data_IF_196845494214
#
_entry.id   IF_196845494214
#
_cell.length_a   1.000
_cell.length_b   1.000
_cell.length_c   1.000
_cell.angle_alpha   90.00
_cell.angle_beta   90.00
_cell.angle_gamma   90.00
#
_symmetry.space_group_name_H-M   'P 1'
#
loop_
_entity.id
_entity.type
_entity.pdbx_description
1 polymer ?
#
# COMPACT_ATOMS: atom_id res chain seq x y z
N UNK A 1 -7.53 -5.20 49.76
CA UNK A 1 -7.76 -4.03 48.80
C UNK A 1 -7.22 -3.48 47.52
N UNK A 2 -5.57 -4.09 47.57
CA UNK A 2 -5.17 -4.01 46.43
C UNK A 2 -5.41 -4.98 45.33
N UNK A 3 -5.73 -5.64 45.19
CA UNK A 3 -5.93 -6.71 44.17
C UNK A 3 -7.25 -6.58 43.15
N UNK A 4 -7.74 -5.50 43.53
CA UNK A 4 -8.83 -4.83 42.49
C UNK A 4 -7.93 -3.52 41.65
N UNK A 5 -7.04 -3.21 42.06
CA UNK A 5 -6.37 -2.39 41.64
C UNK A 5 -5.19 -2.71 40.22
N UNK A 6 -4.60 -4.40 40.99
CA UNK A 6 -3.83 -4.89 39.88
C UNK A 6 -4.66 -5.32 38.67
N UNK A 7 -5.99 -5.33 38.52
CA UNK A 7 -6.98 -5.99 37.97
C UNK A 7 -7.46 -4.71 37.16
N UNK A 8 -7.65 -3.83 37.53
CA UNK A 8 -7.94 -2.28 37.18
C UNK A 8 -7.01 -2.20 36.02
N UNK A 9 -5.75 -1.67 36.05
CA UNK A 9 -4.61 -1.73 35.42
C UNK A 9 -4.53 -2.91 34.01
N UNK A 10 -4.29 -3.77 34.56
CA UNK A 10 -4.00 -4.77 33.34
C UNK A 10 -5.51 -4.87 32.07
N UNK A 11 -6.57 -4.87 32.87
CA UNK A 11 -8.18 -4.47 31.61
C UNK A 11 -7.59 -2.83 31.23
N UNK A 12 -7.37 -1.66 31.62
CA UNK A 12 -6.61 -0.88 31.11
C UNK A 12 -5.39 -0.81 29.92
N UNK A 13 -4.93 -1.75 30.20
CA UNK A 13 -3.52 -2.27 29.25
C UNK A 13 -3.48 -2.85 28.28
N UNK A 14 -4.79 -3.88 28.40
CA UNK A 14 -5.53 -4.88 27.36
C UNK A 14 -5.86 -4.15 26.70
N UNK A 15 -7.13 -3.09 27.43
CA UNK A 15 -8.21 -1.95 26.21
C UNK A 15 -7.30 -1.39 25.37
N UNK A 16 -6.57 -0.57 25.84
CA UNK A 16 -5.50 0.34 25.17
C UNK A 16 -4.79 -0.34 24.41
N UNK A 17 -4.31 -1.72 24.14
CA UNK A 17 -3.61 -2.62 23.02
C UNK A 17 -4.15 -3.21 22.46
N UNK A 18 -5.51 -3.17 22.70
CA UNK A 18 -7.12 -3.64 21.79
C UNK A 18 -7.39 -2.32 20.76
N UNK A 19 -7.42 -1.16 21.43
CA UNK A 19 -7.73 0.39 20.63
C UNK A 19 -6.96 0.40 19.77
N UNK A 20 -5.54 0.48 20.40
CA UNK A 20 -3.85 0.48 19.41
C UNK A 20 -4.56 -0.29 18.40
N UNK A 21 -4.55 -1.48 18.69
CA UNK A 21 -4.30 -3.02 17.56
C UNK A 21 -5.71 -2.45 16.35
N UNK A 22 -6.83 -2.37 16.85
CA UNK A 22 -8.35 -2.01 16.63
C UNK A 22 -7.72 -0.56 15.65
N UNK A 23 -7.27 0.49 16.07
CA UNK A 23 -6.88 1.85 15.28
C UNK A 23 -5.81 1.51 14.40
N UNK A 24 -4.86 0.76 14.36
CA UNK A 24 -4.22 -0.07 12.98
C UNK A 24 -5.23 -0.58 11.80
N UNK A 25 -5.96 -1.35 12.67
CA UNK A 25 -6.86 -2.39 11.84
C UNK A 25 -8.13 -1.49 11.16
N UNK A 26 -7.98 -0.25 11.69
CA UNK A 26 -9.33 0.50 11.43
C UNK A 26 -9.18 1.95 10.77
N UNK A 27 -8.33 2.42 10.29
CA UNK A 27 -7.97 3.17 9.55
C UNK A 27 -8.38 3.03 8.52
N UNK A 28 -9.43 3.63 7.64
CA UNK A 28 -10.43 3.72 6.82
C UNK A 28 -9.56 3.39 5.65
N UNK A 29 -9.42 2.24 4.91
CA UNK A 29 -8.63 1.67 3.85
C UNK A 29 -9.21 2.19 2.67
N UNK A 30 -8.50 2.71 1.76
CA UNK A 30 -8.59 2.65 0.35
C UNK A 30 -8.87 1.47 -0.11
N UNK A 31 -9.69 0.78 -0.80
CA UNK A 31 -9.98 -0.03 -1.64
C UNK A 31 -9.49 0.65 -3.04
N UNK A 32 -8.31 -0.49 -3.38
CA UNK A 32 -7.61 -0.14 -4.61
C UNK A 32 -7.46 -1.78 -5.14
N UNK A 33 -7.44 -2.07 -6.80
CA UNK A 33 -6.34 -2.83 -7.15
C UNK A 33 -5.34 -3.22 -7.61
N UNK A 34 -4.55 -4.06 -8.28
CA UNK A 34 -3.53 -4.20 -8.64
C UNK A 34 -3.62 -3.26 -9.80
N UNK A 35 -4.20 -3.21 -10.89
CA UNK A 35 -4.34 -2.43 -11.69
C UNK A 35 -4.19 -1.21 -11.61
N UNK A 36 -5.37 -0.11 -10.41
CA UNK A 36 -5.25 1.37 -10.48
C UNK A 36 -3.82 1.60 -9.81
N UNK A 37 -3.49 0.96 -8.77
CA UNK A 37 -2.39 1.14 -8.27
C UNK A 37 -0.32 1.33 -9.25
N UNK A 38 -0.71 0.34 -10.33
CA UNK A 38 0.00 0.36 -11.44
C UNK A 38 -0.31 1.87 -11.98
N UNK A 39 -1.12 2.18 -12.82
CA UNK A 39 -1.13 2.71 -13.27
C UNK A 39 -0.74 4.17 -12.71
N UNK A 40 -1.11 4.22 -11.29
CA UNK A 40 -0.83 5.46 -10.53
C UNK A 40 1.00 6.06 -10.74
N UNK A 41 1.48 4.54 -10.54
CA UNK A 41 2.80 4.76 -10.42
C UNK A 41 3.51 5.47 -12.13
N UNK A 42 2.33 4.47 -12.90
CA UNK A 42 2.99 4.60 -14.30
C UNK A 42 3.02 6.30 -14.66
N UNK A 43 1.46 7.09 -14.49
CA UNK A 43 1.38 8.15 -14.47
C UNK A 43 2.29 9.42 -13.80
N UNK A 44 2.69 9.06 -12.67
CA UNK A 44 3.54 9.76 -11.82
C UNK A 44 5.07 9.29 -12.56
N UNK A 45 5.48 7.95 -12.60
CA UNK A 45 6.73 8.01 -13.82
C UNK A 45 7.03 8.89 -15.24
N UNK A 46 5.56 9.27 -15.78
CA UNK A 46 5.61 9.63 -16.91
C UNK A 46 5.07 11.16 -16.81
N UNK A 47 5.21 11.65 -15.75
CA UNK A 47 4.97 12.69 -15.27
C UNK A 47 3.43 13.59 -15.68
N UNK A 48 2.78 12.52 -15.79
CA UNK A 48 0.97 12.70 -16.12
C UNK A 48 0.21 12.49 -15.26
N UNK A 49 0.10 13.23 -14.60
CA UNK A 49 -1.13 13.23 -13.45
C UNK A 49 -1.52 14.65 -12.60
N UNK A 50 -2.26 15.05 -11.97
CA UNK A 50 -2.42 16.15 -11.14
C UNK A 50 -1.52 16.38 -10.51
N UNK A 51 -1.42 17.50 -9.78
CA UNK A 51 -0.08 17.88 -8.98
C UNK A 51 0.06 17.33 -7.55
N UNK A 52 -1.21 17.21 -7.13
CA UNK A 52 -1.34 16.05 -5.48
C UNK A 52 -1.72 14.50 -5.82
N UNK A 53 -1.97 14.01 -7.12
CA UNK A 53 -2.33 12.54 -6.91
C UNK A 53 -1.22 11.69 -6.51
N UNK A 54 0.27 11.90 -6.64
CA UNK A 54 0.97 10.92 -5.92
C UNK A 54 1.28 11.21 -4.48
N UNK A 55 0.72 12.66 -3.97
CA UNK A 55 0.93 12.95 -2.35
C UNK A 55 0.10 12.30 -1.63
N UNK A 56 -1.81 12.19 -2.37
CA UNK A 56 -2.61 11.71 -2.19
C UNK A 56 -2.56 10.05 -2.06
N UNK A 57 -2.15 9.19 -3.48
CA UNK A 57 -1.73 8.16 -3.22
C UNK A 57 -0.47 7.48 -1.90
N UNK A 58 0.52 8.54 -1.41
CA UNK A 58 1.82 7.88 -0.47
C UNK A 58 1.21 8.16 0.70
N UNK A 59 0.51 9.00 1.14
CA UNK A 59 -0.33 9.31 1.97
C UNK A 59 -1.63 8.51 2.73
N UNK A 60 -2.12 7.88 2.21
CA UNK A 60 -3.21 7.10 2.47
C UNK A 60 -3.26 5.73 2.46
N UNK A 61 -3.51 5.13 3.54
CA UNK A 61 -3.52 3.66 3.40
C UNK A 61 -4.43 2.74 2.66
N UNK A 62 -3.99 1.83 2.03
CA UNK A 62 -4.68 0.59 1.07
C UNK A 62 -4.90 -0.44 2.10
N UNK A 63 -6.59 -1.27 2.13
CA UNK A 63 -6.52 -2.01 2.14
C UNK A 63 -5.97 -3.09 1.90
N UNK A 64 -5.76 -3.69 0.81
CA UNK A 64 -4.59 -5.00 0.43
C UNK A 64 -3.44 -4.56 1.23
N UNK A 65 -2.67 -5.77 2.02
CA UNK A 65 -1.62 -5.47 2.72
C UNK A 65 -0.11 -4.89 1.82
N UNK A 66 -0.24 -5.95 0.38
CA UNK A 66 0.87 -5.87 -0.70
C UNK A 66 1.04 -4.64 -1.03
N UNK A 67 -0.61 -3.90 -1.80
CA UNK A 67 -0.37 -2.47 -2.07
C UNK A 67 -0.09 -1.43 -1.02
N UNK A 68 -0.56 -1.38 0.22
CA UNK A 68 -0.05 -0.74 1.13
C UNK A 68 1.56 -0.86 1.78
N UNK A 69 1.99 -2.26 1.96
CA UNK A 69 3.34 -2.61 1.82
C UNK A 69 4.18 -1.84 0.78
N UNK A 70 3.52 -1.81 -0.71
CA UNK A 70 4.03 -0.96 -2.39
C UNK A 70 4.04 0.52 -1.76
N UNK A 71 3.02 1.15 -1.74
CA UNK A 71 2.76 2.52 -1.09
C UNK A 71 3.68 3.26 -0.04
N UNK A 72 3.85 2.12 0.89
CA UNK A 72 5.15 2.66 2.55
C UNK A 72 6.15 2.89 1.57
N UNK A 73 6.94 1.84 0.82
CA UNK A 73 8.24 1.78 -0.06
C UNK A 73 8.35 3.05 -1.04
N UNK A 74 6.99 3.62 -1.44
CA UNK A 74 7.23 4.36 -2.30
C UNK A 74 7.00 6.10 -1.36
N UNK A 75 6.70 6.22 -0.38
CA UNK A 75 6.19 6.84 0.34
C UNK A 75 7.77 7.43 1.33
N UNK A 76 9.10 6.15 1.21
CA UNK A 76 10.54 6.44 1.92
C UNK A 76 11.03 6.23 0.29
N UNK A 77 11.23 5.99 -0.87
CA UNK A 77 11.57 6.39 -1.68
C UNK A 77 12.45 7.30 -2.08
N UNK A 78 11.73 8.84 -1.98
CA UNK A 78 12.90 10.15 -1.99
C UNK A 78 14.08 9.84 -0.92
N UNK A 79 13.69 9.15 0.41
CA UNK A 79 14.74 9.15 1.50
C UNK A 79 16.06 8.30 0.72
N UNK A 80 15.84 7.24 0.38
CA UNK A 80 16.52 6.30 -0.07
C UNK A 80 17.49 6.83 -1.30
N UNK A 81 16.74 7.28 -2.21
CA UNK A 81 17.19 7.62 -3.50
C UNK A 81 17.02 8.77 -3.96
N UNK A 82 17.36 9.76 -3.37
CA UNK A 82 17.54 11.34 -3.25
C UNK A 82 17.79 11.41 -4.76
N UNK A 83 16.90 12.57 -5.98
CA UNK A 83 17.07 13.42 -6.82
C UNK A 83 18.98 13.61 -6.76
N UNK A 84 19.55 13.00 -8.15
CA UNK A 84 20.57 13.85 -8.68
C UNK A 84 20.01 15.38 -9.32
N UNK A 85 19.28 15.32 -9.92
CA UNK A 85 18.69 16.94 -10.68
C UNK A 85 18.04 17.42 -10.21
N UNK A 86 17.83 18.78 -10.56
CA UNK A 86 16.58 20.07 -9.76
C UNK A 86 15.87 19.14 -10.57
N UNK A 87 14.04 19.24 -9.70
CA UNK A 87 13.15 19.11 -9.90
C UNK A 87 12.61 17.58 -10.29
N UNK A 88 13.31 16.48 -9.85
CA UNK A 88 12.80 15.16 -10.40
C UNK A 88 12.64 14.83 -8.80
N UNK A 89 11.82 14.12 -8.33
CA UNK A 89 11.30 13.16 -7.14
C UNK A 89 12.38 12.09 -6.59
N UNK A 90 13.20 11.49 -7.67
CA UNK A 90 13.86 10.53 -6.97
C UNK A 90 14.88 10.57 -8.11
N UNK A 91 16.22 9.72 -8.11
CA UNK A 91 17.63 9.44 -9.18
C UNK A 91 16.58 8.16 -10.29
N UNK A 92 17.59 8.24 -11.01
CA UNK A 92 17.38 6.69 -11.90
C UNK A 92 17.09 5.31 -11.40
N UNK A 93 17.55 4.77 -10.44
CA UNK A 93 17.63 3.68 -9.24
C UNK A 93 16.13 3.72 -9.03
N UNK A 94 15.89 4.74 -8.05
CA UNK A 94 14.54 4.35 -7.77
C UNK A 94 13.06 4.69 -8.78
N UNK A 95 13.37 5.58 -9.59
CA UNK A 95 12.28 5.26 -10.92
C UNK A 95 12.45 4.00 -11.58
N UNK A 96 13.76 2.94 -11.83
CA UNK A 96 13.88 1.90 -11.96
C UNK A 96 13.31 0.99 -11.21
N UNK A 97 13.11 1.01 -9.44
CA UNK A 97 12.41 0.45 -8.27
C UNK A 97 10.62 0.55 -8.49
N UNK A 98 10.48 1.82 -8.82
CA UNK A 98 8.58 1.97 -9.13
C UNK A 98 7.92 1.55 -10.54
N UNK A 99 9.09 1.15 -11.72
CA UNK A 99 8.70 0.52 -12.45
C UNK A 99 9.17 -0.89 -12.35
N UNK A 100 9.91 -1.17 -11.85
CA UNK A 100 9.65 -2.94 -10.91
C UNK A 100 8.15 -3.19 -10.13
N UNK A 101 7.96 -2.58 -9.40
CA UNK A 101 6.33 -2.33 -8.70
C UNK A 101 5.50 -2.53 -9.68
N UNK A 102 5.32 -1.72 -11.11
CA UNK A 102 4.74 -1.32 -11.87
C UNK A 102 4.32 -2.85 -13.07
N UNK A 103 5.30 -3.36 -13.00
CA UNK A 103 5.74 -5.03 -13.82
C UNK A 103 5.48 -6.34 -12.61
N UNK A 104 5.30 -5.79 -11.31
CA UNK A 104 4.92 -6.69 -10.54
C UNK A 104 3.49 -6.79 -10.42
N UNK A 105 2.91 -5.90 -10.56
CA UNK A 105 1.89 -5.51 -10.21
C UNK A 105 0.65 -5.88 -11.12
N UNK A 106 1.16 -5.59 -12.53
CA UNK A 106 0.27 -5.97 -13.70
C UNK A 106 0.47 -7.80 -13.83
N UNK A 107 1.90 -8.29 -13.46
CA UNK A 107 1.79 -9.65 -13.39
C UNK A 107 0.91 -10.33 -12.53
N UNK A 108 0.76 -9.63 -11.11
CA UNK A 108 -0.08 -10.20 -10.52
C UNK A 108 -1.68 -10.11 -10.91
N UNK A 109 -2.23 -9.25 -11.57
CA UNK A 109 -3.21 -9.14 -12.85
C UNK A 109 -3.77 -9.68 -13.17
N UNK A 110 -2.69 -10.23 -13.93
CA UNK A 110 -2.80 -11.05 -15.49
C UNK A 110 -2.74 -12.59 -14.41
N UNK A 111 -2.29 -13.04 -13.88
CA UNK A 111 -2.33 -14.45 -12.82
C UNK A 111 -3.42 -14.53 -12.43
N UNK A 112 -4.03 -13.15 -11.63
CA UNK A 112 -5.47 -13.21 -11.19
C UNK A 112 -6.42 -13.18 -11.71
N UNK A 113 -6.35 -12.84 -13.36
CA UNK A 113 -7.78 -13.11 -13.97
C UNK A 113 -7.35 -14.64 -14.75
N UNK A 114 -6.08 -14.82 -15.25
CA UNK A 114 -5.82 -16.13 -15.87
C UNK A 114 -6.71 -17.37 -14.87
N UNK A 115 -6.22 -17.22 -13.62
CA UNK A 115 -6.83 -18.57 -12.43
C UNK A 115 -8.77 -18.71 -12.55
N UNK A 116 -9.46 -16.85 -12.25
CA UNK A 116 -10.52 -16.93 -12.38
C UNK A 116 -11.22 -17.40 -13.56
N UNK A 117 -10.93 -17.72 -14.76
CA UNK A 117 -10.97 -17.82 -16.16
C UNK A 117 -11.06 -19.28 -16.14
N UNK A 118 -10.15 -20.05 -15.35
CA UNK A 118 -9.69 -21.55 -15.34
C UNK A 118 -10.94 -22.23 -14.41
N UNK A 119 -11.50 -21.59 -13.04
CA UNK A 119 -12.08 -22.01 -12.76
C UNK A 119 -13.92 -21.72 -13.10
N UNK A 120 -14.16 -21.10 -14.40
CA UNK A 120 -15.49 -20.59 -14.70
C UNK A 120 -15.41 -21.92 -15.86
N UNK A 121 -14.34 -22.05 -16.29
CA UNK A 121 -13.95 -23.24 -17.43
C UNK A 121 -14.91 -24.55 -16.69
N UNK A 122 -14.71 -24.81 -15.39
CA UNK A 122 -14.36 -26.31 -15.16
C UNK A 122 -15.78 -26.36 -13.98
N UNK A 123 -16.54 -25.14 -13.85
CA UNK A 123 -18.11 -25.40 -13.37
C UNK A 123 -18.87 -25.38 -14.33
N UNK A 124 -18.58 -25.15 -15.94
CA UNK A 124 -19.18 -25.11 -16.92
C UNK A 124 -19.83 -26.71 -17.49
N UNK A 125 -18.76 -27.76 -17.15
CA UNK A 125 -18.91 -28.97 -17.65
C UNK A 125 -19.56 -29.87 -16.65
#
# INVERSE_FOLDING_TARGET
MWTWIAVGAMTVGIALLLFALATRLSRRRNVMTYEEVAAIIERFLDGAGDVWDWDDFITRPLADDLLDTIRERCATLREQYPPTEENRYTNERGEEILRGYVRQLRGLTAERDRRDSAVLGERSD
#
